data_IF_784242323247
#
_entry.id   IF_784242323247
#
_cell.length_a   1.000
_cell.length_b   1.000
_cell.length_c   1.000
_cell.angle_alpha   90.00
_cell.angle_beta   90.00
_cell.angle_gamma   90.00
#
_symmetry.space_group_name_H-M   'P 1'
#
loop_
_entity.id
_entity.type
_entity.pdbx_description
1 polymer ?
#
# COMPACT_ATOMS: atom_id res chain seq x y z
N UNK A 1 -14.47 33.85 4.77
CA UNK A 1 -15.15 34.25 5.90
C UNK A 1 -14.44 34.15 7.01
N UNK A 2 -14.64 35.64 8.26
CA UNK A 2 -13.64 36.01 9.09
C UNK A 2 -13.36 34.22 10.18
N UNK A 3 -14.66 33.55 10.41
CA UNK A 3 -14.41 32.17 11.26
C UNK A 3 -13.48 31.64 10.66
N UNK A 4 -13.66 30.91 9.37
CA UNK A 4 -12.82 30.37 9.08
C UNK A 4 -11.27 30.51 9.00
N UNK A 5 -10.62 31.57 8.77
CA UNK A 5 -9.34 32.09 8.89
C UNK A 5 -9.05 31.88 10.12
N UNK A 6 -9.97 32.36 11.49
CA UNK A 6 -9.60 32.22 12.85
C UNK A 6 -9.44 31.02 13.11
N UNK A 7 -10.18 29.97 12.38
CA UNK A 7 -9.90 28.04 13.11
C UNK A 7 -9.09 28.05 12.47
N UNK A 8 -8.10 28.37 10.40
CA UNK A 8 -7.23 28.29 10.53
C UNK A 8 -5.69 28.57 11.42
N UNK A 9 -6.23 29.64 11.55
CA UNK A 9 -4.95 30.26 12.72
C UNK A 9 -4.90 29.74 13.89
N UNK A 10 -5.85 29.70 14.92
CA UNK A 10 -6.09 28.61 15.59
C UNK A 10 -5.22 27.37 15.62
N UNK A 11 -5.93 26.46 14.68
CA UNK A 11 -5.40 25.23 14.09
C UNK A 11 -4.28 25.00 13.05
N UNK A 12 -3.15 25.14 13.13
CA UNK A 12 -2.22 25.54 11.93
C UNK A 12 -1.94 24.29 11.05
N UNK A 13 -2.58 22.98 11.54
CA UNK A 13 -2.16 21.99 10.56
C UNK A 13 -1.41 20.74 11.34
N UNK A 14 -0.64 21.31 12.43
CA UNK A 14 0.53 20.48 12.73
C UNK A 14 -0.23 20.23 14.33
N UNK A 15 -0.44 18.56 14.79
CA UNK A 15 -0.75 17.90 15.85
C UNK A 15 0.43 17.97 17.09
N UNK A 16 0.45 18.19 18.09
CA UNK A 16 1.68 17.69 18.74
C UNK A 16 2.27 16.46 18.37
N UNK A 17 3.45 16.46 18.66
CA UNK A 17 4.40 14.68 18.68
C UNK A 17 4.59 14.65 20.10
N UNK A 18 5.20 12.79 19.55
CA UNK A 18 5.96 12.51 20.70
C UNK A 18 7.69 13.17 20.89
N UNK A 19 7.89 13.52 22.25
CA UNK A 19 9.22 14.15 22.23
C UNK A 19 10.77 13.21 21.64
N UNK A 20 11.50 13.10 20.80
CA UNK A 20 12.24 12.85 20.02
C UNK A 20 11.78 12.12 18.50
N UNK A 21 10.74 12.21 17.59
CA UNK A 21 9.96 11.75 16.79
C UNK A 21 10.84 12.19 15.89
N UNK A 22 11.53 11.28 15.06
CA UNK A 22 13.15 11.49 14.25
C UNK A 22 12.45 12.03 12.91
N UNK A 23 13.59 13.27 12.58
CA UNK A 23 13.01 13.97 11.70
C UNK A 23 14.00 13.19 10.27
N UNK A 24 13.52 13.87 9.00
CA UNK A 24 14.02 12.93 7.76
C UNK A 24 13.17 12.01 7.43
N UNK A 25 13.82 11.58 6.23
CA UNK A 25 13.20 10.36 5.60
C UNK A 25 14.24 9.24 5.52
N UNK A 26 14.99 8.58 6.08
CA UNK A 26 16.05 7.67 5.59
C UNK A 26 16.14 6.98 4.43
N UNK A 27 17.28 6.12 4.22
CA UNK A 27 17.21 5.54 2.88
C UNK A 27 16.56 3.93 2.94
N UNK A 28 16.37 3.32 3.90
CA UNK A 28 15.49 2.68 3.92
C UNK A 28 13.68 2.69 3.81
N UNK A 29 13.85 3.95 3.99
CA UNK A 29 12.34 4.20 4.23
C UNK A 29 11.99 4.63 2.63
N UNK A 30 12.95 5.03 1.77
CA UNK A 30 12.95 5.29 0.54
C UNK A 30 12.63 3.96 -0.36
N UNK A 31 13.21 2.95 0.17
CA UNK A 31 13.56 1.66 -0.44
C UNK A 31 12.07 0.79 0.26
N UNK A 32 11.78 1.06 0.74
CA UNK A 32 10.25 0.45 1.39
C UNK A 32 9.12 1.60 0.65
N UNK A 33 8.94 2.45 0.08
CA UNK A 33 8.16 3.41 -0.50
C UNK A 33 8.10 2.89 -1.91
N UNK A 34 9.42 2.50 -2.37
CA UNK A 34 9.75 2.12 -4.20
C UNK A 34 8.99 0.51 -4.09
N UNK A 35 9.75 -0.40 -3.09
CA UNK A 35 8.40 -1.27 -2.75
C UNK A 35 7.17 -1.94 -2.58
N UNK A 36 6.98 -0.77 -2.02
CA UNK A 36 5.00 -0.63 -1.66
C UNK A 36 4.52 -0.04 -3.18
N UNK A 37 5.28 0.76 -3.94
CA UNK A 37 4.38 1.43 -4.87
C UNK A 37 4.71 0.44 -6.29
N UNK A 38 5.58 -0.31 -6.15
CA UNK A 38 6.10 -1.81 -6.76
C UNK A 38 4.98 -2.86 -6.91
N UNK A 39 4.76 -3.21 -5.37
CA UNK A 39 3.63 -4.61 -5.23
C UNK A 39 2.37 -3.53 -5.42
N UNK A 40 2.23 -2.38 -5.02
CA UNK A 40 0.81 -1.84 -4.96
C UNK A 40 -0.07 -1.44 -6.65
N UNK A 41 0.77 -1.07 -7.45
CA UNK A 41 0.51 -1.61 -8.75
C UNK A 41 0.39 -2.72 -9.58
N UNK A 42 1.16 -3.84 -9.32
CA UNK A 42 1.06 -5.07 -9.62
C UNK A 42 0.39 -5.67 -9.10
N UNK A 43 -0.18 -5.74 -7.70
CA UNK A 43 -1.50 -6.13 -7.08
C UNK A 43 -2.73 -5.18 -7.53
N UNK A 44 -2.95 -4.49 -7.99
CA UNK A 44 -4.29 -3.73 -8.23
C UNK A 44 -4.19 -4.32 -9.70
N UNK A 45 -3.56 -4.30 -10.06
CA UNK A 45 -3.37 -4.77 -12.02
C UNK A 45 -3.80 -6.39 -11.91
N UNK A 46 -3.35 -7.30 -10.85
CA UNK A 46 -3.72 -8.66 -11.23
C UNK A 46 -5.28 -8.74 -10.50
N UNK A 47 -5.51 -8.09 -9.58
CA UNK A 47 -6.67 -8.01 -8.68
C UNK A 47 -7.97 -7.91 -9.70
N UNK A 48 -7.54 -6.53 -10.41
CA UNK A 48 -8.47 -6.22 -12.02
C UNK A 48 -8.23 -7.39 -12.71
N UNK A 49 -7.30 -8.25 -12.83
CA UNK A 49 -7.16 -8.98 -14.37
C UNK A 49 -8.30 -10.37 -13.41
N UNK A 50 -8.49 -10.95 -12.16
CA UNK A 50 -8.92 -11.81 -11.34
C UNK A 50 -10.38 -11.47 -11.85
N UNK A 51 -10.69 -10.34 -11.19
CA UNK A 51 -12.15 -9.65 -11.38
C UNK A 51 -13.17 -9.83 -12.86
N UNK A 52 -12.03 -9.95 -13.77
CA UNK A 52 -12.78 -9.26 -15.26
C UNK A 52 -12.23 -10.34 -15.69
N UNK A 53 -11.64 -11.15 -15.74
CA UNK A 53 -11.17 -12.48 -16.74
C UNK A 53 -12.03 -13.45 -16.70
N UNK A 54 -13.07 -13.84 -17.78
CA UNK A 54 -14.16 -14.40 -18.29
C UNK A 54 -13.33 -16.18 -17.90
N UNK A 55 -12.22 -16.02 -18.94
CA UNK A 55 -11.50 -16.98 -20.10
C UNK A 55 -9.76 -16.92 -19.15
N UNK A 56 -9.41 -17.10 -18.27
CA UNK A 56 -7.92 -17.50 -18.07
C UNK A 56 -6.99 -18.03 -18.98
N UNK A 57 -5.80 -17.49 -19.23
CA UNK A 57 -5.03 -18.45 -19.90
C UNK A 57 -4.69 -20.01 -19.70
N UNK A 58 -4.57 -20.32 -18.41
CA UNK A 58 -4.03 -21.51 -18.07
C UNK A 58 -4.73 -20.97 -16.58
N UNK A 59 -4.96 -22.48 -15.97
CA UNK A 59 -4.88 -22.73 -14.64
C UNK A 59 -3.31 -23.64 -14.03
N UNK A 60 -3.72 -23.17 -12.41
CA UNK A 60 -2.38 -23.47 -11.69
C UNK A 60 -3.06 -24.52 -10.12
N UNK A 61 -2.67 -25.69 -10.38
CA UNK A 61 -2.95 -26.38 -8.98
C UNK A 61 -1.59 -26.42 -8.25
N UNK A 62 -1.66 -25.82 -7.06
CA UNK A 62 -0.42 -26.33 -5.86
C UNK A 62 -0.52 -27.62 -5.65
N UNK A 63 1.32 -28.17 -5.46
CA UNK A 63 1.94 -29.56 -5.13
C UNK A 63 0.66 -29.81 -3.75
N UNK A 64 0.42 -30.73 -3.96
CA UNK A 64 -0.47 -30.97 -2.19
C UNK A 64 0.95 -30.94 -1.60
N UNK A 65 0.53 -30.64 -0.10
CA UNK A 65 1.22 -30.29 1.34
C UNK A 65 2.21 -29.10 0.83
N UNK A 66 2.55 -28.59 -0.32
CA UNK A 66 3.38 -27.45 -0.47
C UNK A 66 3.35 -26.11 0.10
N UNK A 67 3.59 -25.25 0.45
CA UNK A 67 4.13 -23.91 0.69
C UNK A 67 1.97 -23.55 0.23
N UNK A 68 1.88 -23.63 -0.88
CA UNK A 68 0.33 -22.66 -1.28
C UNK A 68 -1.31 -23.66 -1.17
N UNK A 69 -0.69 -24.66 -0.86
CA UNK A 69 -1.78 -25.95 -0.11
C UNK A 69 -1.46 -26.49 1.07
N UNK A 70 -1.61 -26.17 2.42
CA UNK A 70 -1.46 -26.25 3.96
C UNK A 70 -2.33 -27.68 3.90
N UNK A 71 -1.98 -28.44 4.67
CA UNK A 71 -2.11 -29.97 4.77
C UNK A 71 -3.38 -30.15 5.87
N UNK A 72 -4.37 -30.68 5.13
CA UNK A 72 -5.87 -30.63 5.47
C UNK A 72 -6.84 -30.17 4.74
N UNK A 73 -6.35 -29.15 3.67
CA UNK A 73 -7.33 -28.32 3.13
C UNK A 73 -7.20 -28.73 1.58
N UNK A 74 -8.48 -28.94 0.85
CA UNK A 74 -8.43 -29.79 -0.71
C UNK A 74 -7.51 -28.71 -1.46
N UNK A 75 -7.21 -29.47 -2.35
CA UNK A 75 -6.16 -28.69 -3.28
C UNK A 75 -7.47 -27.97 -4.47
N UNK A 76 -6.98 -26.94 -4.15
CA UNK A 76 -7.95 -25.94 -5.41
C UNK A 76 -7.40 -25.27 -6.34
N UNK A 77 -7.57 -25.88 -7.83
CA UNK A 77 -7.63 -25.26 -9.13
C UNK A 77 -7.70 -23.99 -9.29
N UNK A 78 -6.31 -22.67 -9.36
CA UNK A 78 -7.34 -21.30 -8.82
C UNK A 78 -6.50 -20.98 -10.65
N UNK A 79 -7.21 -19.81 -11.35
CA UNK A 79 -6.47 -18.93 -12.41
C UNK A 79 -4.86 -18.82 -12.20
N UNK A 80 -4.23 -18.81 -13.59
CA UNK A 80 -2.70 -18.09 -13.76
C UNK A 80 -2.65 -16.82 -12.99
N UNK A 81 -3.61 -15.78 -13.53
CA UNK A 81 -3.75 -14.40 -13.09
C UNK A 81 -4.02 -14.70 -11.07
N UNK A 82 -5.12 -15.34 -10.56
CA UNK A 82 -4.99 -15.54 -9.49
C UNK A 82 -3.90 -15.71 -8.51
N UNK A 83 -3.01 -17.26 -9.19
CA UNK A 83 -1.51 -17.19 -8.52
C UNK A 83 -0.54 -16.27 -8.61
N UNK A 84 -0.58 -15.45 -9.70
CA UNK A 84 0.71 -14.42 -9.05
C UNK A 84 -0.16 -13.61 -8.42
N UNK A 85 -1.32 -13.19 -8.14
CA UNK A 85 -1.76 -12.11 -7.11
C UNK A 85 -1.22 -12.37 -5.84
N UNK A 86 -1.87 -13.96 -5.91
CA UNK A 86 -1.42 -14.54 -4.42
C UNK A 86 0.12 -14.33 -4.06
N UNK A 87 1.08 -14.51 -5.70
CA UNK A 87 2.24 -14.51 -4.89
C UNK A 87 2.52 -12.80 -4.50
N UNK A 88 2.44 -12.11 -4.86
CA UNK A 88 2.87 -10.77 -4.90
C UNK A 88 2.43 -9.89 -3.89
N UNK A 89 1.18 -10.80 -3.24
CA UNK A 89 0.29 -10.53 -2.05
C UNK A 89 1.17 -11.15 -0.88
N UNK A 90 2.19 -12.07 -0.94
CA UNK A 90 3.21 -12.57 -0.03
C UNK A 90 4.34 -11.94 0.11
N UNK A 91 4.33 -11.65 -1.15
CA UNK A 91 5.86 -10.39 -0.93
C UNK A 91 5.71 -9.47 -0.53
N UNK A 92 4.52 -8.39 -0.91
CA UNK A 92 4.11 -7.17 -0.30
C UNK A 92 3.70 -7.40 1.69
N UNK A 93 2.92 -8.50 2.22
CA UNK A 93 3.06 -9.00 3.42
C UNK A 93 4.48 -9.30 3.86
N UNK A 94 5.19 -9.81 3.16
CA UNK A 94 6.85 -9.71 3.63
C UNK A 94 7.47 -8.58 3.97
N UNK A 95 6.88 -7.75 3.25
CA UNK A 95 7.93 -6.37 2.87
C UNK A 95 7.30 -5.39 3.92
N UNK A 96 5.78 -5.76 4.23
CA UNK A 96 5.36 -4.55 5.08
C UNK A 96 5.74 -5.74 6.52
N UNK A 97 5.85 -6.48 6.75
CA UNK A 97 6.47 -7.24 8.08
C UNK A 97 7.86 -6.18 7.92
N UNK A 98 8.86 -6.26 7.57
CA UNK A 98 10.20 -5.42 7.03
C UNK A 98 9.91 -4.12 7.80
N UNK A 99 8.88 -3.15 6.73
CA UNK A 99 8.69 -2.42 7.35
C UNK A 99 7.81 -1.57 8.76
N UNK A 100 6.85 -2.52 9.12
CA UNK A 100 6.44 -2.08 10.92
C UNK A 100 7.99 -2.08 11.69
N UNK A 101 8.04 -3.31 11.73
CA UNK A 101 9.55 -3.73 12.52
C UNK A 101 10.53 -2.40 12.10
N UNK A 102 11.26 -2.23 11.15
CA UNK A 102 12.64 -0.58 11.16
C UNK A 102 11.13 0.41 11.75
N UNK A 103 9.84 0.78 11.61
CA UNK A 103 9.05 2.22 11.78
C UNK A 103 9.64 1.54 13.02
N UNK A 104 9.23 0.47 13.92
CA UNK A 104 9.07 0.31 15.56
C UNK A 104 10.50 0.45 15.95
N UNK A 105 11.62 -0.24 15.13
CA UNK A 105 12.98 0.23 15.85
C UNK A 105 13.61 1.25 15.98
N UNK A 106 13.02 2.16 14.69
CA UNK A 106 14.00 3.42 14.30
C UNK A 106 12.72 4.63 15.02
N UNK A 107 11.55 4.19 15.52
CA UNK A 107 11.30 5.68 15.76
C UNK A 107 10.29 6.41 15.44
N UNK A 108 10.32 6.02 13.70
CA UNK A 108 9.65 7.00 13.33
C UNK A 108 8.38 6.22 12.66
N UNK A 109 7.63 5.20 13.63
CA UNK A 109 5.81 5.15 13.95
C UNK A 109 5.44 6.56 14.20
N UNK A 110 6.29 7.24 15.16
CA UNK A 110 5.98 8.50 15.52
C UNK A 110 5.67 9.65 14.90
N UNK A 111 5.67 9.54 13.55
CA UNK A 111 5.12 10.51 12.24
C UNK A 111 4.34 10.34 11.70
N UNK A 112 3.84 8.97 11.48
CA UNK A 112 2.21 8.42 11.13
C UNK A 112 1.37 7.91 12.08
N UNK A 113 1.60 8.11 13.48
CA UNK A 113 0.92 7.60 14.10
C UNK A 113 -0.12 8.53 15.24
N UNK A 114 -1.24 8.95 15.31
CA UNK A 114 -2.03 9.78 15.87
C UNK A 114 -1.66 9.70 17.46
N UNK A 115 -1.39 10.76 18.09
CA UNK A 115 -0.77 10.53 19.35
C UNK A 115 -1.72 11.64 20.40
N UNK A 116 -2.33 12.29 19.71
CA UNK A 116 -2.93 13.80 20.53
C UNK A 116 -4.55 13.47 19.96
N UNK A 117 -5.83 13.68 20.46
CA UNK A 117 -7.13 14.40 19.48
C UNK A 117 -6.91 15.50 19.13
N UNK A 118 -5.90 16.22 19.77
CA UNK A 118 -5.72 17.52 18.53
C UNK A 118 -5.57 17.39 17.23
N UNK A 119 -5.28 16.16 16.84
CA UNK A 119 -5.24 15.74 15.00
C UNK A 119 -6.55 16.01 14.43
N UNK A 120 -7.32 15.67 15.22
CA UNK A 120 -8.60 16.10 14.68
C UNK A 120 -8.89 17.61 13.98
N UNK A 121 -8.82 18.76 14.84
CA UNK A 121 -9.39 20.19 14.19
C UNK A 121 -8.45 20.27 13.40
N UNK A 122 -6.88 20.48 13.60
CA UNK A 122 -5.78 20.52 12.55
C UNK A 122 -5.80 19.65 11.82
N UNK A 123 -6.68 18.25 11.23
CA UNK A 123 -6.77 17.79 9.78
C UNK A 123 -7.57 18.39 9.36
N UNK A 124 -9.08 19.19 9.67
CA UNK A 124 -9.74 19.90 9.31
C UNK A 124 -9.30 20.81 8.94
N UNK A 125 -8.44 21.66 9.72
CA UNK A 125 -7.62 23.45 9.23
C UNK A 125 -7.20 23.24 7.41
N UNK A 126 -6.00 21.97 7.65
CA UNK A 126 -5.39 21.41 6.42
C UNK A 126 -6.53 21.00 5.37
N UNK A 127 -7.33 20.39 5.49
CA UNK A 127 -8.73 19.54 4.50
C UNK A 127 -9.35 21.05 3.89
N UNK A 128 -9.58 22.13 4.67
CA UNK A 128 -10.15 23.31 4.27
C UNK A 128 -8.63 24.27 3.56
N UNK A 129 -7.75 24.16 3.64
CA UNK A 129 -6.97 24.49 3.38
C UNK A 129 -6.17 23.93 1.81
N UNK A 130 -6.38 22.74 1.50
CA UNK A 130 -6.46 21.59 0.60
C UNK A 130 -7.73 22.13 -0.55
N UNK A 131 -8.86 21.96 0.10
CA UNK A 131 -10.02 22.54 -0.60
C UNK A 131 -10.11 23.57 -0.98
N UNK A 132 -9.56 24.98 -0.30
CA UNK A 132 -9.39 26.08 -1.06
C UNK A 132 -8.05 26.19 -2.13
N UNK A 133 -7.92 25.43 -2.56
CA UNK A 133 -6.11 25.34 -2.91
C UNK A 133 -5.16 26.37 -2.43
N UNK A 134 -5.40 26.90 -1.09
CA UNK A 134 -3.63 27.40 -0.65
C UNK A 134 -3.49 26.45 -0.09
N UNK A 135 -2.71 25.58 -0.49
CA UNK A 135 -2.00 24.69 0.07
C UNK A 135 -0.55 25.12 1.03
N UNK A 136 -1.07 24.58 2.12
CA UNK A 136 0.61 24.96 3.05
C UNK A 136 1.82 24.01 2.93
N UNK A 137 2.53 25.33 2.91
CA UNK A 137 3.95 25.38 2.28
C UNK A 137 4.88 24.30 3.37
N UNK A 138 4.36 23.27 3.64
CA UNK A 138 4.96 22.81 5.13
C UNK A 138 6.22 22.06 4.74
N UNK A 139 7.27 21.52 5.11
CA UNK A 139 8.17 21.17 5.24
C UNK A 139 8.16 19.53 5.88
N UNK A 140 7.57 18.16 4.45
CA UNK A 140 7.26 16.74 5.14
C UNK A 140 8.91 16.28 5.74
N UNK A 141 10.02 17.22 5.27
CA UNK A 141 11.02 16.35 6.03
C UNK A 141 10.88 16.82 7.44
N UNK A 142 10.36 17.70 8.19
CA UNK A 142 10.66 17.73 9.51
C UNK A 142 9.15 17.15 10.20
N UNK A 143 8.05 17.32 9.70
CA UNK A 143 6.84 16.92 9.89
C UNK A 143 5.76 17.13 9.32
N UNK A 144 4.96 16.09 9.46
CA UNK A 144 3.67 15.81 8.24
C UNK A 144 2.76 16.56 8.80
N UNK A 145 1.97 17.68 8.24
CA UNK A 145 0.37 17.30 8.30
C UNK A 145 -0.41 16.58 9.41
N UNK A 146 -1.71 17.22 9.92
CA UNK A 146 -2.43 16.39 10.37
C UNK A 146 -2.86 15.71 9.85
N UNK A 147 -3.68 15.71 8.62
CA UNK A 147 -4.14 15.37 7.24
C UNK A 147 -3.16 13.73 6.44
N UNK A 148 -1.55 14.59 6.53
CA UNK A 148 -1.09 13.04 5.97
C UNK A 148 -1.25 12.31 7.26
N UNK A 149 -1.04 12.36 8.45
CA UNK A 149 -0.72 11.50 9.69
C UNK A 149 -1.70 10.85 9.56
N UNK A 150 -2.97 11.15 9.83
CA UNK A 150 -3.84 10.24 9.10
C UNK A 150 -4.73 9.87 8.35
N UNK A 151 -4.21 9.82 6.97
CA UNK A 151 -4.21 8.98 5.88
C UNK A 151 -3.18 8.25 6.04
N UNK A 152 -1.81 8.41 6.20
CA UNK A 152 -0.20 7.72 6.97
C UNK A 152 -1.47 5.98 7.53
N UNK A 153 -1.48 6.85 8.52
CA UNK A 153 -2.17 5.80 10.06
C UNK A 153 -3.27 4.84 9.32
N UNK A 154 -3.98 5.65 8.64
CA UNK A 154 -5.35 4.86 7.71
C UNK A 154 -4.77 3.59 6.96
N UNK A 155 -3.70 4.16 6.18
CA UNK A 155 -3.45 3.13 5.13
C UNK A 155 -2.34 2.06 5.40
N UNK A 156 -1.56 2.31 6.35
CA UNK A 156 -0.40 1.35 7.02
C UNK A 156 -1.52 0.40 7.81
N UNK A 157 -1.98 1.32 8.93
CA UNK A 157 -2.75 0.31 10.36
C UNK A 157 -4.31 -0.40 10.31
N UNK A 158 -4.88 0.49 8.96
CA UNK A 158 -6.81 0.36 8.75
C UNK A 158 -6.48 -0.81 7.30
N UNK A 159 -6.56 -0.03 6.46
CA UNK A 159 -6.27 -0.69 4.99
C UNK A 159 -5.37 -1.63 4.32
N UNK A 160 -4.54 -1.65 5.02
CA UNK A 160 -3.12 -2.76 4.68
C UNK A 160 -4.00 -3.85 5.34
N UNK A 161 -3.91 -3.72 6.68
CA UNK A 161 -4.25 -5.21 7.65
C UNK A 161 -6.15 -5.86 7.13
N UNK A 162 -6.40 -4.80 6.56
CA UNK A 162 -7.91 -5.30 5.78
C UNK A 162 -7.98 -6.39 4.51
N UNK A 163 -6.76 -5.74 3.51
CA UNK A 163 -6.62 -6.14 2.53
C UNK A 163 -5.71 -7.43 2.58
N UNK A 164 -4.77 -7.54 3.39
CA UNK A 164 -4.46 -8.98 4.28
C UNK A 164 -5.24 -9.92 4.69
N UNK A 165 -6.17 -9.60 5.55
CA UNK A 165 -7.44 -10.15 6.00
C UNK A 165 -8.73 -10.85 5.02
N UNK A 166 -8.18 -9.87 4.43
CA UNK A 166 -9.73 -9.86 3.13
C UNK A 166 -9.48 -10.92 2.14
N UNK A 167 -7.82 -10.56 1.75
CA UNK A 167 -7.11 -11.53 0.60
C UNK A 167 -6.85 -13.15 1.52
N UNK A 168 -6.46 -13.20 2.48
CA UNK A 168 -6.08 -14.52 2.81
C UNK A 168 -7.54 -15.55 3.35
N UNK A 169 -8.22 -14.68 3.58
CA UNK A 169 -9.63 -15.21 3.25
C UNK A 169 -10.24 -16.17 2.11
N UNK A 170 -9.99 -15.21 1.17
CA UNK A 170 -10.12 -15.87 -0.03
C UNK A 170 -8.90 -16.84 -0.69
N UNK A 171 -7.72 -16.55 -0.42
CA UNK A 171 -6.52 -17.45 -0.90
C UNK A 171 -7.06 -19.08 -0.46
N UNK A 172 -5.65 -19.86 -0.78
CA UNK A 172 -5.89 -21.13 -0.90
C UNK A 172 -4.94 -21.71 0.29
N UNK A 173 -4.31 -20.52 1.58
CA UNK A 173 -4.21 -20.88 2.11
C UNK A 173 -5.41 -21.41 3.35
N UNK A 174 -6.45 -20.69 3.54
CA UNK A 174 -7.41 -20.19 4.39
C UNK A 174 -7.96 -21.53 5.01
N UNK A 175 -8.21 -21.83 6.34
CA UNK A 175 -8.12 -23.18 6.91
C UNK A 175 -10.01 -23.84 6.40
N UNK A 176 -9.94 -24.75 5.39
CA UNK A 176 -11.83 -24.43 4.86
C UNK A 176 -12.38 -25.61 5.92
N UNK A 177 -11.80 -26.03 6.94
CA UNK A 177 -12.60 -26.67 7.61
C UNK A 177 -12.56 -26.37 8.81
N UNK A 178 -12.22 -25.16 8.99
CA UNK A 178 -12.88 -24.54 10.31
C UNK A 178 -13.53 -23.61 10.45
N UNK A 179 -14.77 -24.60 11.15
CA UNK A 179 -16.00 -23.85 11.04
C UNK A 179 -16.90 -23.00 11.39
N UNK A 180 -16.17 -22.67 12.89
CA UNK A 180 -16.30 -21.42 13.65
C UNK A 180 -15.47 -20.35 13.08
N UNK A 181 -14.88 -20.24 12.62
CA UNK A 181 -13.14 -18.91 11.59
C UNK A 181 -14.76 -19.00 10.30
N UNK A 182 -15.22 -19.92 9.56
CA UNK A 182 -15.80 -19.69 8.52
C UNK A 182 -17.32 -19.34 8.91
N UNK A 183 -17.88 -19.30 9.64
CA UNK A 183 -19.19 -18.72 10.17
C UNK A 183 -18.97 -17.36 10.64
N UNK A 184 -17.75 -16.99 11.67
CA UNK A 184 -17.70 -15.80 12.00
C UNK A 184 -16.89 -14.59 10.86
N UNK A 185 -15.95 -14.77 10.03
CA UNK A 185 -15.77 -14.43 8.45
C UNK A 185 -16.37 -15.02 7.36
N UNK A 186 -17.51 -14.81 6.98
CA UNK A 186 -18.10 -15.57 5.85
C UNK A 186 -16.98 -14.80 4.83
N UNK A 187 -16.69 -16.21 3.58
CA UNK A 187 -16.48 -15.16 2.18
C UNK A 187 -16.70 -13.84 1.28
N UNK A 188 -18.26 -13.68 1.80
CA UNK A 188 -18.79 -12.67 0.85
C UNK A 188 -18.74 -11.85 2.11
N UNK A 189 -18.40 -11.59 2.50
CA UNK A 189 -17.67 -10.48 3.55
C UNK A 189 -16.34 -9.86 3.52
N UNK A 190 -15.79 -11.23 3.08
CA UNK A 190 -14.27 -10.76 2.57
C UNK A 190 -14.63 -9.94 1.19
N UNK A 191 -15.29 -10.61 0.08
CA UNK A 191 -15.68 -10.20 -1.50
C UNK A 191 -15.98 -8.99 -1.33
N UNK A 192 -17.00 -8.99 -0.10
CA UNK A 192 -17.51 -7.29 -0.41
C UNK A 192 -16.46 -6.22 0.35
N UNK A 193 -15.73 -6.46 1.38
CA UNK A 193 -14.74 -5.66 1.75
C UNK A 193 -13.43 -5.47 0.92
N UNK A 194 -12.61 -6.46 -0.10
CA UNK A 194 -11.61 -5.98 -0.19
C UNK A 194 -11.75 -5.32 -1.29
N UNK A 195 -12.75 -5.21 -2.64
CA UNK A 195 -12.50 -4.32 -3.78
C UNK A 195 -12.75 -2.75 -3.17
N UNK A 196 -13.46 -2.72 -1.92
CA UNK A 196 -13.43 -1.33 -2.16
C UNK A 196 -12.04 -1.04 -1.06
N UNK A 197 -11.34 -1.98 -0.63
CA UNK A 197 -10.09 -1.23 0.37
C UNK A 197 -9.12 -1.34 -1.21
N UNK A 198 -9.37 -2.04 -2.01
CA UNK A 198 -8.43 -1.62 -3.29
C UNK A 198 -8.53 -0.11 -3.91
N UNK A 199 -10.02 0.28 -4.08
CA UNK A 199 -10.33 1.53 -4.51
C UNK A 199 -9.88 2.22 -3.27
N UNK A 200 -9.76 2.28 -2.41
CA UNK A 200 -9.32 3.67 -1.63
C UNK A 200 -7.85 3.56 -1.71
N UNK A 201 -7.39 2.22 -1.70
CA UNK A 201 -5.46 2.25 -2.13
C UNK A 201 -5.42 3.28 -3.75
N UNK A 202 -6.36 2.78 -4.16
CA UNK A 202 -6.24 3.29 -5.55
C UNK A 202 -6.22 5.07 -5.71
N UNK A 203 -7.21 5.44 -4.94
CA UNK A 203 -7.70 7.13 -4.57
C UNK A 203 -6.60 7.68 -3.86
N UNK A 204 -6.33 6.89 -3.00
CA UNK A 204 -5.09 7.40 -1.85
C UNK A 204 -3.78 8.16 -2.93
N UNK A 205 -3.22 6.57 -3.71
CA UNK A 205 -2.40 6.69 -4.63
C UNK A 205 -2.45 8.31 -5.23
N UNK A 206 -3.49 8.01 -6.36
CA UNK A 206 -4.11 9.31 -7.28
C UNK A 206 -3.93 10.61 -6.16
N UNK A 207 -4.55 10.87 -5.35
CA UNK A 207 -4.11 11.91 -4.18
C UNK A 207 -2.99 12.16 -4.01
N UNK A 208 -2.05 11.22 -3.45
CA UNK A 208 -1.11 11.20 -3.35
C UNK A 208 0.19 11.78 -4.01
N UNK A 209 0.03 11.43 -5.20
CA UNK A 209 1.04 11.23 -6.41
C UNK A 209 0.89 12.94 -7.30
N UNK A 210 -1.09 13.58 -6.67
CA UNK A 210 -0.94 14.53 -7.16
C UNK A 210 -0.80 15.41 -6.46
N UNK A 211 -0.83 15.38 -5.23
CA UNK A 211 -0.18 16.62 -3.77
C UNK A 211 1.32 16.83 -3.96
N UNK A 212 2.09 15.04 -4.07
CA UNK A 212 3.92 15.47 -4.37
C UNK A 212 4.27 16.26 -5.30
N UNK A 213 3.36 15.95 -6.54
CA UNK A 213 4.03 16.89 -7.82
C UNK A 213 3.69 18.50 -7.72
N UNK A 214 2.35 18.55 -7.14
CA UNK A 214 1.86 20.04 -7.39
C UNK A 214 2.51 20.84 -5.91
N UNK A 215 3.09 20.16 -4.88
CA UNK A 215 3.17 20.89 -3.84
C UNK A 215 5.19 21.11 -3.64
N UNK A 216 5.83 20.65 -4.69
CA UNK A 216 6.71 20.92 -4.98
C UNK A 216 7.87 19.74 -5.06
N UNK A 217 7.58 19.02 -6.41
CA UNK A 217 7.72 17.61 -7.00
C UNK A 217 9.50 17.52 -6.83
N UNK A 218 10.20 18.26 -7.04
CA UNK A 218 12.11 18.08 -6.98
C UNK A 218 11.95 17.95 -5.63
N UNK A 219 11.46 18.62 -4.18
CA UNK A 219 11.95 18.67 -2.96
C UNK A 219 11.47 17.18 -2.41
N UNK A 220 10.49 17.27 -2.91
CA UNK A 220 9.62 15.90 -2.30
C UNK A 220 10.29 14.63 -2.81
N UNK A 221 10.32 14.28 -4.08
CA UNK A 221 11.76 13.17 -4.71
C UNK A 221 12.59 13.63 -4.02
N UNK A 222 13.15 14.70 -3.28
CA UNK A 222 14.34 14.15 -3.09
C UNK A 222 14.18 13.84 -1.88
N UNK A 223 13.18 14.31 -0.77
CA UNK A 223 13.03 14.06 0.19
C UNK A 223 12.90 12.26 0.82
N UNK A 224 12.18 11.64 -0.66
CA UNK A 224 11.46 10.48 -0.60
C UNK A 224 13.08 9.11 -1.02
N UNK A 225 13.63 9.41 -2.35
CA UNK A 225 14.42 8.95 -3.16
C UNK A 225 15.62 9.38 -3.06
N UNK A 226 16.05 10.30 -2.31
CA UNK A 226 17.66 10.43 -1.90
C UNK A 226 18.34 10.34 -0.59
N UNK A 227 16.78 10.66 0.18
CA UNK A 227 17.20 11.04 1.97
C UNK A 227 17.49 12.30 2.14
N UNK A 228 17.44 13.24 1.20
CA UNK A 228 18.01 14.83 1.28
C UNK A 228 17.19 15.63 1.20
N UNK A 229 17.00 16.49 1.99
CA UNK A 229 15.98 18.14 1.73
C UNK A 229 17.14 18.96 1.01
N UNK A 230 16.79 18.84 -0.50
CA UNK A 230 17.33 19.70 -1.55
C UNK A 230 16.35 19.69 -2.89
N UNK A 231 16.32 20.71 -3.38
CA UNK A 231 16.10 20.51 -4.80
C UNK A 231 16.71 20.78 -5.99
N UNK A 232 17.04 19.10 -6.18
CA UNK A 232 17.91 18.73 -7.26
C UNK A 232 16.95 17.88 -8.07
N UNK A 233 17.66 17.31 -9.51
CA UNK A 233 17.11 16.25 -10.09
C UNK A 233 16.98 15.11 -9.89
N UNK A 234 17.88 14.77 -8.84
CA UNK A 234 18.35 13.05 -8.12
C UNK A 234 17.07 12.47 -7.86
N UNK A 235 15.99 12.87 -7.44
CA UNK A 235 14.92 12.23 -6.94
C UNK A 235 13.82 12.13 -7.68
N UNK A 236 13.85 13.02 -8.70
CA UNK A 236 13.35 12.60 -9.99
C UNK A 236 13.86 11.68 -11.07
N UNK A 237 15.18 11.99 -10.95
CA UNK A 237 15.63 10.38 -11.71
C UNK A 237 15.10 9.36 -11.19
N UNK A 238 15.49 9.31 -9.87
CA UNK A 238 15.37 7.62 -9.01
C UNK A 238 14.03 7.43 -9.33
N UNK A 239 12.86 8.37 -9.17
CA UNK A 239 11.63 7.98 -9.78
C UNK A 239 11.34 7.54 -10.99
N UNK A 240 11.88 8.06 -11.89
CA UNK A 240 11.46 7.54 -13.05
C UNK A 240 12.22 6.39 -13.60
N UNK A 241 13.46 5.83 -13.08
CA UNK A 241 13.42 4.75 -13.06
C UNK A 241 13.04 3.73 -12.32
N UNK A 242 12.68 3.99 -11.28
CA UNK A 242 11.41 3.47 -10.65
C UNK A 242 10.23 2.82 -11.05
N UNK A 243 9.89 3.84 -11.79
CA UNK A 243 8.45 3.88 -12.84
C UNK A 243 8.62 2.67 -13.95
N UNK A 244 10.38 3.05 -14.70
CA UNK A 244 10.95 1.88 -15.39
C UNK A 244 10.55 0.72 -15.44
N UNK A 245 11.17 0.44 -14.09
CA UNK A 245 11.22 -1.25 -13.56
C UNK A 245 9.70 -1.60 -13.25
N UNK A 246 8.90 -0.98 -12.97
CA UNK A 246 7.26 -1.10 -13.09
C UNK A 246 6.87 -1.37 -13.80
N UNK A 247 7.39 -0.58 -15.05
CA UNK A 247 6.45 -1.04 -16.46
C UNK A 247 7.25 -2.00 -16.75
N UNK A 248 8.86 -2.11 -17.16
CA UNK A 248 9.03 -3.55 -17.27
C UNK A 248 8.11 -4.78 -16.56
N UNK A 249 8.38 -4.79 -15.08
CA UNK A 249 7.60 -5.82 -13.96
C UNK A 249 6.13 -6.03 -14.59
N UNK A 250 5.19 -4.98 -15.13
CA UNK A 250 4.01 -4.77 -15.61
C UNK A 250 4.15 -5.94 -16.92
N UNK A 251 5.16 -5.80 -17.23
CA UNK A 251 5.35 -6.70 -19.06
C UNK A 251 5.73 -7.80 -18.80
N UNK A 252 6.38 -8.19 -17.47
CA UNK A 252 6.20 -9.22 -17.01
C UNK A 252 6.00 -10.45 -16.70
N UNK A 253 4.35 -9.89 -16.17
CA UNK A 253 3.37 -10.15 -15.63
C UNK A 253 2.40 -10.95 -16.31
N UNK A 254 2.86 -11.00 -18.12
CA UNK A 254 1.96 -11.83 -18.95
C UNK A 254 2.44 -13.31 -18.75
N UNK A 255 1.33 -14.00 -19.40
CA UNK A 255 1.20 -15.54 -19.31
C UNK A 255 2.88 -16.16 -19.39
N UNK A 256 3.29 -15.53 -20.95
CA UNK A 256 4.37 -16.23 -21.29
C UNK A 256 5.28 -16.75 -20.43
N UNK A 257 5.78 -15.41 -19.89
CA UNK A 257 6.74 -15.34 -18.31
C UNK A 257 6.24 -16.01 -17.16
N UNK A 258 5.19 -15.79 -16.59
CA UNK A 258 4.92 -16.45 -15.42
C UNK A 258 4.25 -17.76 -15.65
N UNK A 259 3.83 -18.05 -16.79
CA UNK A 259 3.57 -20.09 -16.62
C UNK A 259 4.82 -20.85 -16.31
N UNK A 260 6.37 -20.61 -16.68
CA UNK A 260 7.76 -21.23 -16.39
C UNK A 260 7.79 -21.00 -14.73
N UNK A 261 7.14 -19.65 -14.10
CA UNK A 261 7.68 -19.87 -13.02
C UNK A 261 6.49 -19.82 -11.90
N UNK A 262 5.17 -20.82 -12.22
CA UNK A 262 4.04 -20.90 -11.65
C UNK A 262 3.95 -22.61 -11.77
N UNK A 263 5.22 -23.19 -12.78
CA UNK A 263 5.18 -24.82 -12.93
C UNK A 263 6.37 -25.24 -11.83
N UNK A 264 7.27 -24.12 -11.44
CA UNK A 264 8.22 -24.60 -10.15
C UNK A 264 7.45 -24.98 -8.70
N UNK A 265 6.45 -23.95 -9.08
CA UNK A 265 5.13 -24.13 -7.03
C UNK A 265 4.09 -25.18 -7.46
N UNK A 266 3.87 -25.45 -8.71
CA UNK A 266 2.71 -26.46 -8.92
C UNK A 266 2.48 -27.00 -10.43
N UNK A 267 1.46 -27.49 -10.62
CA UNK A 267 0.87 -27.78 -12.42
C UNK A 267 0.34 -26.70 -13.02
N UNK A 268 0.31 -26.61 -14.15
CA UNK A 268 0.04 -25.48 -14.85
C UNK A 268 -0.92 -26.32 -16.07
N UNK A 269 -2.13 -26.48 -16.37
CA UNK A 269 -3.05 -26.57 -17.44
C UNK A 269 -3.15 -25.63 -18.17
N UNK A 270 -3.03 -25.85 -19.56
CA UNK A 270 -3.37 -24.55 -20.57
C UNK A 270 -4.88 -24.90 -21.09
N UNK A 271 -5.35 -23.51 -21.15
CA UNK A 271 -6.84 -23.79 -21.57
C UNK A 271 -7.05 -24.11 -23.05
#
# INVERSE_FOLDING_TARGET
MPGVQEFIATYDGHAPQPEGTPEGIPAWLGWQHFLNMFFIVLIVRTGLQVRMEKRPPGYWRPKEGGFFSPKGNTVKKVSLSQWLHQVLDVAWVANGAVFIVLLAITGHWARIVPTSWEIFPHMGSVAIQYASLDWPTENGWIHYNALQVVAYFITVYVAAPLAILTGLRMSTWWPQKAAGLNRTFPIEAARALHFPVMLYFVAFTLVHVFLVFFTGALRNLNHMYTSRDVTDWWGLIIFLVSVAVIAAAWFLTRPVFTTPLAQKTGTVTKN
#
